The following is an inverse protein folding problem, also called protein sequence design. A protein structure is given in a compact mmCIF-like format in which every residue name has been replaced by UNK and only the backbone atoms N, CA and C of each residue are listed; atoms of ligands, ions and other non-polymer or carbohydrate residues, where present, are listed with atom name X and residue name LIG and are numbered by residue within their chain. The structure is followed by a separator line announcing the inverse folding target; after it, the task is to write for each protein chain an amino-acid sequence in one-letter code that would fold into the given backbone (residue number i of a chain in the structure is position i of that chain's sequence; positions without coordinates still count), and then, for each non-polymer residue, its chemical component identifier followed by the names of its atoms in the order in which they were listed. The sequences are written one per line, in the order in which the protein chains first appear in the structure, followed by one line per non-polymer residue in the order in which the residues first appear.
data_IF_509248560385
#
_entry.id   IF_509248560385
#
_cell.length_a   1.000
_cell.length_b   1.000
_cell.length_c   1.000
_cell.angle_alpha   90.00
_cell.angle_beta   90.00
_cell.angle_gamma   90.00
#
_symmetry.space_group_name_H-M   'P 1'
#
loop_
_entity.id
_entity.type
_entity.pdbx_description
1 polymer ?
#
# COMPACT_ATOMS: atom_id res chain seq x y z
N UNK A 1 15.71 -6.49 1.65
CA UNK A 1 16.02 -4.91 1.08
C UNK A 1 16.67 -4.77 -0.44
N UNK A 2 15.61 -5.28 -1.16
CA UNK A 2 16.78 -5.29 -2.67
C UNK A 2 15.83 -4.53 -3.52
N UNK A 3 15.09 -3.77 -2.95
CA UNK A 3 14.65 -2.96 -4.15
C UNK A 3 15.24 -1.60 -3.99
N UNK A 4 15.22 -1.14 -5.81
CA UNK A 4 16.27 0.34 -5.68
C UNK A 4 15.37 1.63 -5.09
N UNK A 5 14.40 1.40 -5.09
CA UNK A 5 13.54 2.61 -4.87
C UNK A 5 13.52 2.70 -3.37
N UNK A 6 13.95 1.78 -2.32
CA UNK A 6 13.57 1.71 -1.04
C UNK A 6 14.94 1.57 0.04
N UNK A 7 16.08 1.65 -1.13
CA UNK A 7 17.76 1.75 -0.75
C UNK A 7 18.45 2.82 0.42
N UNK A 8 17.61 4.03 0.17
CA UNK A 8 17.98 5.23 0.35
C UNK A 8 16.70 5.59 1.78
N UNK A 9 16.04 5.36 2.10
CA UNK A 9 15.03 5.56 3.37
C UNK A 9 15.60 5.92 4.82
N UNK A 10 15.38 6.42 5.33
CA UNK A 10 16.05 6.51 6.88
C UNK A 10 14.92 5.15 7.51
N UNK A 11 15.91 4.74 8.32
CA UNK A 11 15.20 3.87 9.33
C UNK A 11 14.02 4.47 9.65
N UNK A 12 13.96 5.79 10.45
CA UNK A 12 12.89 6.53 11.13
C UNK A 12 11.52 6.53 10.43
N UNK A 13 11.57 6.93 9.12
CA UNK A 13 10.59 6.89 8.16
C UNK A 13 10.20 5.21 7.63
N UNK A 14 10.60 4.65 7.79
CA UNK A 14 10.65 3.14 7.62
C UNK A 14 9.41 2.64 9.32
N UNK A 15 9.70 3.26 10.59
CA UNK A 15 8.69 2.85 11.42
C UNK A 15 7.06 3.46 10.78
N UNK A 16 7.13 4.79 10.54
CA UNK A 16 5.90 5.46 10.47
C UNK A 16 5.29 5.31 8.63
N UNK A 17 5.78 4.27 8.26
CA UNK A 17 5.25 3.60 6.95
C UNK A 17 4.68 2.56 7.33
N UNK A 18 5.69 1.54 8.01
CA UNK A 18 5.19 0.39 8.28
C UNK A 18 4.51 -0.04 9.81
N UNK A 19 4.86 0.80 10.42
CA UNK A 19 3.90 0.23 11.46
C UNK A 19 2.56 0.80 11.69
N UNK A 20 2.01 1.72 11.19
CA UNK A 20 0.15 1.94 11.12
C UNK A 20 -0.30 0.55 10.51
N UNK A 21 -0.17 0.39 9.16
CA UNK A 21 -0.92 -0.74 8.81
C UNK A 21 -0.64 -1.94 9.73
N UNK A 22 0.60 -2.69 9.77
CA UNK A 22 0.84 -3.56 10.44
C UNK A 22 0.09 -4.02 11.86
N UNK A 23 -0.21 -2.60 12.63
CA UNK A 23 -1.46 -2.38 13.92
C UNK A 23 -2.43 -2.39 13.67
N UNK A 24 -2.75 -2.13 12.40
CA UNK A 24 -4.31 -1.89 11.93
C UNK A 24 -4.78 -3.15 11.19
N UNK A 25 -4.12 -4.66 11.27
CA UNK A 25 -3.77 -5.43 10.21
C UNK A 25 -4.61 -5.24 8.66
N UNK A 26 -3.94 -4.15 8.26
CA UNK A 26 -3.55 -3.76 6.94
C UNK A 26 -2.85 -3.84 6.21
N UNK A 27 -1.79 -4.81 6.38
CA UNK A 27 -0.79 -5.06 6.12
C UNK A 27 -0.47 -6.78 5.54
N UNK A 28 0.43 -7.32 4.89
CA UNK A 28 0.84 -8.75 4.41
C UNK A 28 1.56 -9.05 4.02
N UNK A 29 2.64 -9.60 4.98
CA UNK A 29 4.03 -10.45 4.45
C UNK A 29 3.64 -11.55 3.95
N UNK A 30 4.27 -11.76 2.72
CA UNK A 30 3.63 -13.31 1.90
C UNK A 30 5.42 -14.04 1.86
N UNK A 31 5.13 -15.12 2.53
CA UNK A 31 6.60 -16.14 2.76
C UNK A 31 6.58 -17.13 1.94
N UNK A 32 7.66 -17.55 1.16
CA UNK A 32 8.13 -18.69 0.67
C UNK A 32 9.44 -19.34 0.86
N UNK A 33 9.42 -20.51 1.13
CA UNK A 33 10.76 -20.90 2.17
C UNK A 33 11.10 -20.13 3.20
N UNK A 34 10.44 -19.66 3.98
CA UNK A 34 10.80 -19.13 5.26
C UNK A 34 11.34 -17.35 5.05
N UNK A 35 11.32 -17.08 3.73
CA UNK A 35 11.90 -15.56 2.75
C UNK A 35 10.37 -14.98 2.62
N UNK A 36 10.75 -13.78 3.37
CA UNK A 36 9.74 -12.84 2.67
C UNK A 36 9.96 -12.00 0.79
N UNK A 37 8.98 -12.70 0.08
CA UNK A 37 8.81 -13.07 -1.38
C UNK A 37 8.25 -11.50 -1.79
N UNK A 38 7.12 -10.93 -1.10
CA UNK A 38 6.16 -10.09 -1.57
C UNK A 38 5.83 -9.54 0.11
N UNK A 39 5.26 -7.97 -0.22
CA UNK A 39 4.99 -7.07 1.04
C UNK A 39 3.74 -6.24 0.46
N UNK A 40 2.92 -6.27 1.05
CA UNK A 40 1.50 -4.79 0.76
C UNK A 40 0.83 -4.59 1.70
N UNK A 41 0.08 -3.69 1.50
CA UNK A 41 0.01 -2.47 2.64
C UNK A 41 -1.59 -1.95 1.87
N UNK A 42 -2.47 -1.43 2.90
CA UNK A 42 -3.55 -0.91 2.13
C UNK A 42 -4.20 0.04 3.51
N UNK A 43 -4.93 1.06 3.07
CA UNK A 43 -5.94 2.18 4.02
C UNK A 43 -7.06 2.35 3.71
N UNK A 44 -8.04 2.51 4.45
CA UNK A 44 -8.96 3.01 4.28
C UNK A 44 -9.41 4.40 4.81
N UNK A 45 -9.29 5.10 3.43
CA UNK A 45 -9.25 6.66 3.62
C UNK A 45 -10.47 7.42 3.54
N UNK A 46 -10.72 8.33 4.44
CA UNK A 46 -11.93 9.56 4.16
C UNK A 46 -11.58 9.96 2.56
N UNK A 47 -12.69 10.69 1.69
CA UNK A 47 -12.41 11.26 0.99
C UNK A 47 -11.10 12.49 1.30
N UNK A 48 -11.60 13.34 2.22
CA UNK A 48 -10.39 14.40 2.08
C UNK A 48 -8.68 13.67 2.12
N UNK A 49 -8.70 12.85 3.04
CA UNK A 49 -7.33 12.52 3.36
C UNK A 49 -6.86 11.70 1.93
N UNK A 50 -7.49 10.92 1.00
CA UNK A 50 -7.81 10.63 -0.63
C UNK A 50 -7.64 11.83 -1.54
N UNK A 51 -7.65 12.65 -0.90
CA UNK A 51 -7.89 13.68 -1.98
C UNK A 51 -6.13 14.94 -1.10
N UNK A 52 -5.80 14.76 -0.09
CA UNK A 52 -4.87 15.14 0.21
C UNK A 52 -3.03 13.44 -0.02
N UNK A 53 -3.87 12.78 -0.19
CA UNK A 53 -2.45 11.76 -0.66
C UNK A 53 -2.27 11.47 -2.17
N UNK A 54 -3.26 11.83 -2.74
CA UNK A 54 -3.05 11.88 -4.27
C UNK A 54 -1.95 13.11 -4.53
N UNK A 55 -1.85 14.18 -3.77
CA UNK A 55 -1.35 15.59 -3.95
C UNK A 55 0.23 15.31 -3.27
N UNK A 56 0.27 14.58 -2.07
CA UNK A 56 1.64 14.35 -1.29
C UNK A 56 1.85 13.05 -1.10
N UNK A 57 1.26 11.64 -1.61
CA UNK A 57 1.90 10.65 -1.88
C UNK A 57 1.98 9.82 -0.25
N UNK A 58 1.76 10.70 0.42
CA UNK A 58 2.09 10.39 2.52
C UNK A 58 1.13 9.93 3.12
N UNK A 59 0.93 9.05 3.50
CA UNK A 59 -0.36 9.24 4.82
C UNK A 59 0.89 9.70 5.89
N UNK A 60 -0.18 9.97 7.10
CA UNK A 60 0.05 10.24 8.80
C UNK A 60 -0.82 8.69 9.13
N UNK A 61 0.05 8.53 10.49
CA UNK A 61 -0.62 7.20 11.19
C UNK A 61 -2.26 7.11 11.37
N UNK A 62 -2.63 8.41 11.48
CA UNK A 62 -4.31 8.55 11.87
C UNK A 62 -4.85 8.32 10.93
N UNK A 63 -4.06 8.78 9.14
CA UNK A 63 -4.94 8.77 7.75
C UNK A 63 -5.41 7.04 7.42
N UNK A 64 -4.98 6.11 7.89
CA UNK A 64 -4.55 4.79 7.30
C UNK A 64 -5.94 4.31 7.46
N UNK A 65 -6.71 4.52 8.67
CA UNK A 65 -8.19 3.97 9.25
C UNK A 65 -8.95 5.16 9.20
N UNK A 66 -9.02 6.54 8.20
CA UNK A 66 -9.52 7.77 8.67
C UNK A 66 -11.27 7.48 8.14
N UNK A 67 -11.53 6.76 6.97
CA UNK A 67 -12.84 6.19 6.46
C UNK A 67 -12.85 4.79 5.72
N UNK A 68 -14.04 5.06 4.86
CA UNK A 68 -14.05 3.68 4.23
C UNK A 68 -13.21 3.19 2.65
N UNK A 69 -12.87 4.32 1.76
CA UNK A 69 -12.24 4.47 0.64
C UNK A 69 -11.24 3.20 0.92
N UNK A 70 -11.04 2.04 0.21
CA UNK A 70 -10.16 1.26 -0.21
C UNK A 70 -8.75 1.76 -0.63
N UNK A 71 -7.69 2.04 -0.40
CA UNK A 71 -6.32 2.09 -0.86
C UNK A 71 -5.17 1.16 -0.85
N UNK A 72 -4.67 1.05 -1.75
CA UNK A 72 -3.04 0.20 -1.71
C UNK A 72 -2.31 1.24 -1.90
N UNK A 73 -1.36 1.03 -0.79
CA UNK A 73 -0.53 1.80 -0.73
C UNK A 73 1.20 1.79 -1.13
N UNK A 74 1.01 0.39 -0.81
CA UNK A 74 2.46 -0.16 -1.11
C UNK A 74 2.39 -1.63 -1.37
N UNK A 75 2.77 -2.27 -3.01
CA UNK A 75 3.08 -3.43 -3.38
C UNK A 75 4.60 -3.45 -3.62
N UNK A 76 5.44 -4.62 -2.52
CA UNK A 76 6.75 -4.74 -3.01
C UNK A 76 6.84 -6.32 -3.21
N UNK A 77 7.04 -6.70 -4.41
CA UNK A 77 7.45 -7.90 -4.65
C UNK A 77 8.08 -8.45 -5.99
N UNK A 78 9.84 -8.08 -5.07
CA UNK A 78 10.90 -8.23 -5.92
C UNK A 78 11.10 -9.58 -6.38
N UNK A 79 10.84 -10.41 -6.05
CA UNK A 79 10.61 -12.08 -6.29
C UNK A 79 9.44 -12.72 -6.84
N UNK A 80 8.46 -12.03 -6.38
CA UNK A 80 7.02 -12.67 -6.42
C UNK A 80 5.83 -12.15 -7.63
N UNK A 81 5.05 -12.47 -8.29
CA UNK A 81 4.14 -12.20 -8.92
C UNK A 81 3.27 -11.25 -7.92
N UNK A 82 3.50 -9.73 -8.52
CA UNK A 82 2.08 -9.08 -8.35
C UNK A 82 0.98 -9.23 -8.43
N UNK A 83 0.98 -9.66 -9.74
CA UNK A 83 -0.56 -10.64 -9.83
C UNK A 83 -0.95 -11.39 -8.74
N UNK A 84 -0.28 -12.44 -8.42
CA UNK A 84 -0.52 -13.14 -7.03
C UNK A 84 -0.82 -12.62 -6.30
N UNK A 85 -0.15 -11.69 -5.67
CA UNK A 85 -0.51 -10.90 -4.68
C UNK A 85 -1.80 -9.88 -5.05
N UNK A 86 -2.30 -9.31 -5.61
CA UNK A 86 -3.17 -8.48 -5.92
C UNK A 86 -4.21 -9.53 -5.54
N UNK A 87 -4.49 -10.60 -6.20
CA UNK A 87 -5.40 -11.19 -6.70
C UNK A 87 -5.48 -11.49 -5.02
N UNK A 88 -4.75 -12.16 -4.24
CA UNK A 88 -4.65 -12.79 -2.81
C UNK A 88 -5.81 -11.35 -2.14
N UNK A 89 -4.67 -10.33 -2.58
CA UNK A 89 -5.57 -8.97 -1.62
C UNK A 89 -7.24 -8.66 -1.82
N UNK A 90 -7.69 -9.19 -3.03
CA UNK A 90 -8.90 -9.24 -3.35
C UNK A 90 -10.08 -10.12 -2.49
N UNK A 91 -9.47 -11.18 -2.31
CA UNK A 91 -9.92 -12.48 -1.74
C UNK A 91 -10.00 -12.55 -0.40
N UNK A 92 -8.62 -12.40 0.33
CA UNK A 92 -8.41 -12.82 1.40
C UNK A 92 -8.06 -12.03 2.63
N UNK A 93 -8.73 -10.53 2.26
CA UNK A 93 -8.04 -9.77 3.12
C UNK A 93 -9.15 -8.62 3.60
N UNK A 94 -9.65 -7.36 4.25
CA UNK A 94 -10.55 -6.68 4.00
C UNK A 94 -10.94 -5.77 2.88
N UNK A 95 -9.72 -6.25 1.80
CA UNK A 95 -9.93 -5.31 0.87
C UNK A 95 -11.06 -6.51 -0.10
N UNK A 96 -11.41 -7.43 0.63
CA UNK A 96 -12.34 -8.74 -0.17
C UNK A 96 -13.87 -8.18 -0.73
N UNK A 97 -13.93 -8.27 -2.09
CA UNK A 97 -15.13 -7.43 -2.74
C UNK A 97 -15.11 -6.35 -2.87
N UNK A 98 -14.32 -5.28 -2.84
CA UNK A 98 -14.27 -3.79 -2.87
C UNK A 98 -13.51 -3.38 -4.17
N UNK A 99 -13.98 -2.56 -4.66
CA UNK A 99 -12.87 -1.61 -5.68
C UNK A 99 -11.65 -0.87 -4.51
N UNK A 100 -10.65 -0.87 -5.45
CA UNK A 100 -9.52 -0.59 -4.57
C UNK A 100 -8.80 0.38 -5.53
N UNK A 101 -8.48 1.18 -5.30
CA UNK A 101 -7.42 2.46 -5.60
C UNK A 101 -6.45 2.61 -5.23
N UNK A 102 -5.06 2.28 -6.13
CA UNK A 102 -4.29 3.09 -6.10
C UNK A 102 -3.35 4.11 -6.95
N UNK A 103 -1.85 4.79 -6.48
CA UNK A 103 -1.43 5.90 -7.06
C UNK A 103 -0.96 5.29 -8.51
N UNK A 104 -1.06 5.54 -9.12
CA UNK A 104 -0.47 5.01 -11.16
C UNK A 104 0.79 6.34 -10.99
N UNK A 105 1.32 6.13 -12.42
CA UNK A 105 2.07 6.83 -12.88
C UNK A 105 1.80 8.19 -12.75
N UNK A 106 2.21 9.51 -12.13
CA UNK A 106 2.38 10.72 -12.57
C UNK A 106 2.12 11.04 -14.05
N UNK A 107 1.23 11.69 -14.86
CA UNK A 107 0.49 11.95 -15.97
C UNK A 107 0.91 13.31 -15.99
N UNK A 108 1.91 13.69 -16.53
CA UNK A 108 1.85 15.72 -16.50
C UNK A 108 1.99 15.89 -14.71
N UNK A 109 1.17 16.52 -14.88
CA UNK A 109 0.85 17.82 -12.88
C UNK A 109 0.08 16.67 -12.82
N UNK A 110 -0.87 15.82 -13.22
CA UNK A 110 -1.53 14.64 -12.50
C UNK A 110 -1.29 13.82 -11.97
N UNK A 111 -1.58 13.16 -10.74
CA UNK A 111 -1.43 12.02 -9.93
C UNK A 111 -2.47 11.08 -11.11
N UNK A 112 -1.53 9.93 -11.68
CA UNK A 112 -2.68 9.15 -12.48
C UNK A 112 -3.17 8.27 -11.16
N UNK A 113 -4.35 7.60 -11.46
CA UNK A 113 -5.50 6.40 -10.53
C UNK A 113 -5.19 5.49 -11.05
N UNK A 114 -5.12 4.03 -11.01
CA UNK A 114 -5.40 2.92 -11.06
C UNK A 114 -6.22 2.02 -10.05
N UNK A 115 -7.01 1.59 -10.67
CA UNK A 115 -8.76 0.84 -10.14
C UNK A 115 -8.66 -0.82 -9.98
N UNK A 116 -8.36 -1.17 -9.50
CA UNK A 116 -8.58 -2.79 -9.59
C UNK A 116 -9.43 -3.47 -8.61
#
# INVERSE_FOLDING_TARGET
MNSSAHRFMFVTDFEWRILPPVVLDQAKVYMRDESPVAFASWAFLSKEVADRYRKIGRLAPPDWKSGDEPWLIDVIAPFGSVEEVVKDLKTNTSLAGKTTKMLGPKVGEEQGIIEF
#
